data_IF_847912797398
#
_entry.id   IF_847912797398
#
_cell.length_a   1.000
_cell.length_b   1.000
_cell.length_c   1.000
_cell.angle_alpha   90.00
_cell.angle_beta   90.00
_cell.angle_gamma   90.00
#
_symmetry.space_group_name_H-M   'P 1'
#
loop_
_entity.id
_entity.type
_entity.pdbx_description
1 polymer ?
#
# COMPACT_ATOMS: atom_id res chain seq x y z
N UNK A 1 21.25 14.02 11.67
CA UNK A 1 20.18 13.31 10.88
C UNK A 1 20.38 11.71 10.10
N UNK A 2 20.31 10.48 10.43
CA UNK A 2 20.47 9.12 10.18
C UNK A 2 19.52 9.79 8.96
N UNK A 3 19.85 9.71 7.85
CA UNK A 3 19.23 9.74 6.31
C UNK A 3 19.00 7.96 5.74
N UNK A 4 17.80 8.17 5.22
CA UNK A 4 17.60 6.77 4.38
C UNK A 4 18.71 6.09 3.45
N UNK A 5 19.43 5.13 3.65
CA UNK A 5 19.58 4.84 2.76
C UNK A 5 19.25 4.05 1.54
N UNK A 6 19.61 4.24 0.31
CA UNK A 6 18.90 4.15 -0.81
C UNK A 6 19.10 2.38 -1.20
N UNK A 7 18.72 1.63 -1.14
CA UNK A 7 18.56 0.40 -2.11
C UNK A 7 18.58 0.42 -3.38
N UNK A 8 19.70 -0.12 -4.40
CA UNK A 8 19.61 -0.22 -5.51
C UNK A 8 18.62 -1.31 -5.97
N UNK A 9 17.82 -1.55 -7.40
CA UNK A 9 16.98 -2.32 -7.76
C UNK A 9 17.54 -3.83 -7.08
N UNK A 10 18.61 -4.48 -7.69
CA UNK A 10 19.27 -5.62 -7.10
C UNK A 10 18.96 -6.22 -5.33
N UNK A 11 19.11 -4.89 -4.85
CA UNK A 11 19.29 -4.85 -3.24
C UNK A 11 18.27 -4.78 -2.90
N UNK A 12 16.67 -4.35 -3.09
CA UNK A 12 15.53 -4.05 -3.42
C UNK A 12 15.00 -5.59 -3.48
N UNK A 13 15.05 -6.33 -4.65
CA UNK A 13 14.69 -7.76 -4.84
C UNK A 13 15.22 -8.87 -3.74
N UNK A 14 16.66 -8.62 -3.58
CA UNK A 14 17.26 -9.10 -2.77
C UNK A 14 16.74 -9.84 -1.22
N UNK A 15 16.04 -8.06 -0.64
CA UNK A 15 15.47 -7.66 0.67
C UNK A 15 14.12 -8.78 0.44
N UNK A 16 13.49 -8.62 -0.45
CA UNK A 16 12.25 -9.11 -0.63
C UNK A 16 12.22 -10.50 -1.22
N UNK A 17 13.66 -10.88 -1.18
CA UNK A 17 13.81 -12.59 -1.47
C UNK A 17 14.27 -12.98 0.13
N UNK A 18 14.49 -12.25 1.12
CA UNK A 18 14.50 -12.36 2.38
C UNK A 18 16.11 -12.27 2.61
N UNK A 19 16.88 -12.04 2.03
CA UNK A 19 18.56 -11.81 2.43
C UNK A 19 18.72 -11.16 3.68
N UNK A 20 20.02 -12.38 4.19
CA UNK A 20 20.03 -12.47 5.79
C UNK A 20 21.03 -10.98 6.39
N UNK A 21 21.63 -10.74 5.28
CA UNK A 21 22.40 -9.61 5.70
C UNK A 21 21.70 -8.52 5.72
N UNK A 22 20.55 -7.80 4.30
CA UNK A 22 19.66 -6.80 4.32
C UNK A 22 18.69 -7.26 5.71
N UNK A 23 18.15 -8.13 6.01
CA UNK A 23 17.26 -8.18 7.29
C UNK A 23 18.22 -7.98 8.33
N UNK A 24 19.26 -8.41 8.62
CA UNK A 24 20.15 -8.28 9.85
C UNK A 24 20.44 -6.28 10.45
N UNK A 25 20.68 -6.17 8.85
CA UNK A 25 21.17 -4.12 8.98
C UNK A 25 19.72 -3.74 8.98
N UNK A 26 18.64 -3.96 8.87
CA UNK A 26 17.27 -3.12 9.56
C UNK A 26 17.19 -3.59 10.48
N UNK A 27 17.45 -5.08 11.00
CA UNK A 27 17.61 -5.38 12.40
C UNK A 27 18.23 -4.50 13.96
N UNK A 28 19.15 -3.76 12.82
CA UNK A 28 20.77 -3.46 13.45
C UNK A 28 20.28 -1.36 13.51
N UNK A 29 18.60 -1.30 13.22
CA UNK A 29 18.22 0.24 13.16
C UNK A 29 18.52 0.76 11.67
N UNK A 30 19.20 -0.03 11.00
CA UNK A 30 19.31 1.03 9.40
C UNK A 30 18.01 1.06 8.83
N UNK A 31 17.91 2.50 8.29
CA UNK A 31 17.28 2.80 7.81
C UNK A 31 16.98 2.77 6.09
N UNK A 32 16.23 2.09 5.57
CA UNK A 32 16.17 2.01 4.28
C UNK A 32 14.95 2.28 3.21
N UNK A 33 15.40 2.84 2.07
CA UNK A 33 14.30 3.70 0.82
C UNK A 33 14.50 2.45 -0.09
N UNK A 34 13.35 1.69 -0.17
CA UNK A 34 13.43 0.33 -0.95
C UNK A 34 12.77 0.42 -2.29
N UNK A 35 12.91 0.47 -3.80
CA UNK A 35 12.27 0.73 -4.36
C UNK A 35 11.68 -0.21 -4.88
N UNK A 36 10.18 -0.64 -5.44
CA UNK A 36 9.76 -1.76 -5.48
C UNK A 36 9.67 -1.93 -7.37
N UNK A 37 9.38 -3.12 -7.77
CA UNK A 37 9.37 -3.34 -9.27
C UNK A 37 7.85 -2.59 -9.52
N UNK A 38 6.88 -2.03 -8.80
CA UNK A 38 5.70 -1.99 -8.96
C UNK A 38 5.40 -0.14 -8.61
N UNK A 39 4.81 0.40 -9.71
CA UNK A 39 4.11 1.86 -10.13
C UNK A 39 3.25 2.30 -9.58
N UNK A 40 3.03 3.29 -8.99
CA UNK A 40 1.31 3.41 -9.06
C UNK A 40 0.81 3.89 -10.50
N UNK A 41 -0.36 3.90 -10.86
CA UNK A 41 -1.14 4.31 -12.27
C UNK A 41 -0.69 6.27 -12.13
N UNK A 42 -0.77 6.39 -13.37
CA UNK A 42 -0.36 7.73 -13.59
C UNK A 42 1.01 8.24 -13.58
N UNK A 43 0.99 9.21 -13.05
CA UNK A 43 2.38 10.05 -13.25
C UNK A 43 3.22 9.46 -11.88
N UNK A 44 3.19 9.53 -10.61
CA UNK A 44 3.69 9.56 -9.47
C UNK A 44 4.60 8.22 -9.71
N UNK A 45 5.14 7.46 -10.55
CA UNK A 45 6.20 6.59 -10.78
C UNK A 45 6.42 5.22 -9.68
N UNK A 46 7.62 5.05 -9.30
CA UNK A 46 7.85 3.42 -8.47
C UNK A 46 7.37 3.62 -7.29
N UNK A 47 6.17 2.91 -6.73
CA UNK A 47 6.14 2.32 -5.31
C UNK A 47 7.64 1.88 -4.65
N UNK A 48 7.49 3.21 -3.39
CA UNK A 48 8.95 3.01 -2.68
C UNK A 48 8.39 2.28 -1.30
N UNK A 49 9.00 1.93 -0.52
CA UNK A 49 9.11 1.82 0.89
C UNK A 49 9.82 2.09 1.53
N UNK A 50 9.92 2.76 2.73
CA UNK A 50 10.67 2.97 3.95
C UNK A 50 10.34 1.88 4.84
N UNK A 51 11.53 1.80 5.17
CA UNK A 51 11.67 0.55 6.37
C UNK A 51 12.61 1.96 7.39
N UNK A 52 11.84 1.41 8.73
CA UNK A 52 12.54 2.60 10.11
C UNK A 52 12.54 1.22 11.30
N UNK A 53 13.04 1.77 12.23
CA UNK A 53 13.20 0.96 13.58
C UNK A 53 11.63 1.19 13.68
N UNK A 54 10.68 0.12 14.36
CA UNK A 54 9.69 -0.01 14.84
C UNK A 54 9.66 0.81 16.27
N UNK A 55 8.54 0.97 16.93
CA UNK A 55 8.62 1.30 18.43
C UNK A 55 9.02 0.01 18.86
N UNK A 56 9.72 -0.37 20.04
CA UNK A 56 10.04 -1.28 21.10
C UNK A 56 9.05 -1.93 21.44
N UNK A 57 8.42 -2.48 20.87
CA UNK A 57 7.29 -4.02 21.56
C UNK A 57 8.20 -4.50 22.27
N UNK A 58 7.76 -4.31 23.96
CA UNK A 58 8.82 -5.45 24.74
C UNK A 58 8.82 -6.28 24.89
N UNK A 59 8.94 -6.89 23.77
CA UNK A 59 9.11 -9.14 23.68
C UNK A 59 10.48 -9.31 23.11
N UNK A 60 11.76 -8.13 23.42
CA UNK A 60 13.06 -8.49 22.76
C UNK A 60 13.20 -8.67 21.41
N UNK A 61 12.02 -8.24 20.70
CA UNK A 61 12.20 -8.39 18.81
C UNK A 61 12.64 -7.40 18.51
N UNK A 62 12.97 -7.03 17.47
CA UNK A 62 13.63 -5.83 16.82
C UNK A 62 12.37 -5.30 16.11
N UNK A 63 11.48 -4.40 16.55
CA UNK A 63 10.26 -3.95 15.44
C UNK A 63 10.64 -3.16 14.26
N UNK A 64 10.52 -3.22 13.25
CA UNK A 64 10.15 -2.84 12.17
C UNK A 64 9.02 -2.25 11.57
N UNK A 65 8.91 -0.70 10.76
CA UNK A 65 7.99 -0.47 10.60
C UNK A 65 8.29 -0.24 9.00
N UNK A 66 7.10 -0.98 8.27
CA UNK A 66 7.52 -0.58 6.90
C UNK A 66 6.18 0.42 6.28
N UNK A 67 6.50 1.97 5.45
CA UNK A 67 5.19 2.28 4.88
C UNK A 67 5.59 2.96 3.54
N UNK A 68 4.73 3.24 3.26
CA UNK A 68 5.01 3.74 1.11
C UNK A 68 4.87 5.52 1.70
N UNK A 69 5.18 6.04 2.46
CA UNK A 69 5.42 7.32 2.76
C UNK A 69 4.38 8.28 2.22
N UNK A 70 2.64 7.89 2.18
CA UNK A 70 1.88 8.60 1.82
C UNK A 70 1.93 8.68 0.34
N UNK A 71 2.73 8.66 -0.52
CA UNK A 71 2.60 8.63 -1.81
C UNK A 71 1.12 7.45 -2.14
N UNK A 72 0.67 6.82 -2.07
CA UNK A 72 -0.40 5.80 -2.04
C UNK A 72 -1.97 7.02 -1.83
N UNK A 73 -2.04 7.48 -0.78
CA UNK A 73 -3.45 8.44 -0.72
C UNK A 73 -2.71 9.72 -1.70
N UNK A 74 -1.62 10.16 -2.29
CA UNK A 74 -1.75 11.27 -2.84
C UNK A 74 -2.16 10.40 -4.33
N UNK A 75 -1.41 9.86 -4.52
CA UNK A 75 -1.93 8.86 -5.90
C UNK A 75 -3.43 8.40 -6.18
N UNK A 76 -4.30 8.64 -5.32
CA UNK A 76 -5.52 7.96 -5.17
C UNK A 76 -6.14 9.45 -5.23
N UNK A 77 -5.70 10.73 -4.75
CA UNK A 77 -6.31 11.86 -5.15
C UNK A 77 -6.27 12.27 -6.28
N UNK A 78 -4.83 12.01 -7.07
CA UNK A 78 -4.56 12.67 -8.50
C UNK A 78 -5.93 11.83 -9.48
N UNK A 79 -6.28 10.67 -8.94
CA UNK A 79 -7.24 10.03 -9.38
C UNK A 79 -8.73 10.41 -9.55
N UNK A 80 -8.86 11.48 -8.63
CA UNK A 80 -10.60 12.07 -8.09
C UNK A 80 -10.35 11.23 -7.07
N UNK A 81 -10.24 10.20 -6.36
CA UNK A 81 -10.30 9.04 -5.39
C UNK A 81 -10.15 10.04 -3.82
N UNK A 82 -10.24 10.77 -3.46
CA UNK A 82 -10.27 11.62 -2.30
C UNK A 82 -10.93 10.58 -1.28
N UNK A 83 -9.90 10.31 -0.06
CA UNK A 83 -10.44 9.27 1.14
C UNK A 83 -11.11 10.47 1.94
N UNK A 84 -10.55 11.87 2.13
CA UNK A 84 -11.32 13.09 3.12
C UNK A 84 -12.58 13.21 2.04
N UNK A 85 -13.58 13.05 1.06
CA UNK A 85 -14.63 13.74 0.67
C UNK A 85 -14.87 12.17 0.19
N UNK A 86 -14.73 11.38 -0.32
CA UNK A 86 -15.38 9.78 -0.57
C UNK A 86 -15.70 8.85 0.89
N UNK A 87 -16.58 8.84 1.77
CA UNK A 87 -17.02 8.03 2.67
C UNK A 87 -17.18 6.52 2.64
N UNK A 88 -17.60 6.04 1.02
CA UNK A 88 -17.14 4.62 0.85
C UNK A 88 -15.79 4.36 0.17
N UNK A 89 -14.97 5.14 -0.22
CA UNK A 89 -13.73 4.66 -0.45
C UNK A 89 -13.06 4.55 1.14
N UNK A 90 -13.10 6.08 1.73
CA UNK A 90 -12.49 6.05 3.34
C UNK A 90 -12.80 4.41 4.10
N UNK A 91 -13.90 3.94 4.07
CA UNK A 91 -14.11 2.85 4.58
C UNK A 91 -13.50 1.86 4.02
N UNK A 92 -13.77 1.27 2.82
CA UNK A 92 -13.02 0.42 2.12
C UNK A 92 -11.67 0.26 2.04
N UNK A 93 -10.93 1.53 1.91
CA UNK A 93 -9.47 1.27 2.42
C UNK A 93 -9.11 1.11 4.15
N UNK A 94 -9.68 1.93 4.53
CA UNK A 94 -9.54 1.22 6.30
C UNK A 94 -9.84 -0.06 6.32
N UNK A 95 -11.06 -0.90 6.18
CA UNK A 95 -11.32 -2.10 6.26
C UNK A 95 -10.04 -2.94 5.60
N UNK A 96 -9.71 -2.75 4.28
CA UNK A 96 -8.79 -3.59 3.75
C UNK A 96 -7.55 -2.99 4.75
N UNK A 97 -7.10 -2.45 5.50
CA UNK A 97 -5.99 -2.28 6.05
C UNK A 97 -5.96 -2.79 7.28
N UNK A 98 -7.43 -2.99 8.11
CA UNK A 98 -7.84 -3.48 9.16
C UNK A 98 -7.41 -4.90 9.14
N UNK A 99 -7.93 -5.41 8.19
CA UNK A 99 -7.96 -7.09 7.61
C UNK A 99 -6.61 -7.21 7.73
N UNK A 100 -5.16 -6.69 7.58
CA UNK A 100 -4.21 -7.50 7.58
C UNK A 100 -3.38 -6.93 9.05
N UNK A 101 -2.38 -7.75 9.76
CA UNK A 101 -2.55 -7.88 11.07
C UNK A 101 -0.82 -7.23 10.99
N UNK A 102 -1.34 -5.41 11.88
CA UNK A 102 -0.07 -4.82 12.40
C UNK A 102 -0.16 -3.47 11.37
N UNK A 103 -1.01 -3.74 10.22
CA UNK A 103 -1.47 -2.43 9.24
C UNK A 103 -1.89 -1.10 10.11
N UNK A 104 -1.74 0.02 9.78
CA UNK A 104 -2.48 0.91 10.02
C UNK A 104 -2.41 2.40 9.25
N UNK A 105 -2.92 2.92 9.73
CA UNK A 105 -3.09 4.55 9.20
C UNK A 105 -3.02 5.42 9.49
N UNK A 106 -1.71 6.25 9.48
CA UNK A 106 -1.18 7.47 10.24
C UNK A 106 -0.32 8.44 9.51
N UNK A 107 -0.44 9.35 9.97
CA UNK A 107 0.63 10.61 9.57
C UNK A 107 0.20 10.73 7.79
N UNK A 108 -0.96 10.52 7.19
CA UNK A 108 -1.11 10.18 5.97
C UNK A 108 -0.57 9.69 5.15
N UNK A 109 0.24 8.25 6.08
CA UNK A 109 0.16 7.41 5.09
C UNK A 109 -0.38 5.71 5.32
N UNK A 110 0.14 4.69 4.85
CA UNK A 110 -0.74 3.47 5.14
C UNK A 110 1.13 2.56 5.67
N UNK A 111 0.82 2.18 6.70
CA UNK A 111 2.40 1.26 7.49
C UNK A 111 1.44 -0.24 7.63
N UNK A 112 2.82 -1.26 8.19
CA UNK A 112 2.82 -2.36 8.46
C UNK A 112 3.68 -2.85 9.44
N UNK A 113 3.43 -2.62 10.77
CA UNK A 113 4.64 -2.93 11.79
C UNK A 113 4.87 -4.50 11.73
N UNK A 114 5.83 -4.97 11.70
CA UNK A 114 6.91 -6.24 11.38
C UNK A 114 7.76 -6.16 12.62
N UNK A 115 8.42 -7.64 12.87
CA UNK A 115 9.45 -7.29 13.07
C UNK A 115 10.63 -8.04 11.85
N UNK A 116 11.73 -8.34 12.52
CA UNK A 116 13.24 -8.62 11.37
C UNK A 116 12.98 -10.33 10.85
N UNK A 117 11.98 -10.51 11.42
CA UNK A 117 12.35 -12.37 11.11
C UNK A 117 11.09 -12.26 10.81
N UNK A 118 10.08 -11.78 10.50
CA UNK A 118 9.01 -12.07 9.58
C UNK A 118 9.31 -10.64 8.35
N UNK A 119 10.16 -9.68 8.49
CA UNK A 119 10.42 -8.50 7.59
C UNK A 119 10.03 -9.19 5.98
N UNK A 120 10.98 -10.31 5.39
CA UNK A 120 10.50 -10.68 3.85
C UNK A 120 8.89 -10.96 3.55
N UNK A 121 8.06 -12.02 4.18
CA UNK A 121 7.15 -12.31 4.06
C UNK A 121 6.40 -11.06 4.23
N UNK A 122 6.03 -10.08 5.34
CA UNK A 122 5.44 -9.08 5.28
C UNK A 122 5.51 -8.12 4.62
N UNK A 123 6.99 -7.67 4.09
CA UNK A 123 7.08 -7.01 2.96
C UNK A 123 5.87 -7.27 1.47
N UNK A 124 5.94 -9.04 1.36
CA UNK A 124 5.20 -8.55 0.42
C UNK A 124 3.43 -8.53 0.60
N UNK A 125 2.96 -8.79 1.82
CA UNK A 125 2.18 -8.43 1.88
C UNK A 125 1.31 -7.19 2.15
N UNK A 126 2.51 -6.57 2.49
CA UNK A 126 2.09 -5.17 2.52
C UNK A 126 2.59 -4.09 0.81
N UNK A 127 3.00 -5.14 -0.54
CA UNK A 127 2.80 -4.49 -1.63
C UNK A 127 1.92 -4.98 -1.71
N UNK A 128 1.06 -6.89 -1.76
CA UNK A 128 -0.31 -7.01 -2.14
C UNK A 128 -1.62 -6.03 -1.28
N UNK A 129 -0.94 -5.22 -0.47
CA UNK A 129 -2.43 -4.77 0.78
C UNK A 129 -2.12 -3.36 -0.41
N UNK A 130 -1.05 -2.98 -0.51
CA UNK A 130 -1.23 -1.40 -1.53
C UNK A 130 -1.71 -1.74 -3.04
N UNK A 131 -1.27 -3.04 -3.52
CA UNK A 131 -2.27 -2.96 -4.93
C UNK A 131 -3.24 -3.71 -5.32
N UNK A 132 -4.00 -4.15 -3.85
CA UNK A 132 -5.25 -4.34 -3.78
C UNK A 132 -6.54 -2.97 -3.60
N UNK A 133 -5.59 -2.13 -2.62
CA UNK A 133 -6.07 -0.55 -2.60
C UNK A 133 -5.87 0.54 -3.74
N UNK A 134 -4.73 -0.11 -4.87
CA UNK A 134 -4.03 0.23 -5.99
C UNK A 134 -5.83 0.27 -7.34
N UNK A 135 -5.93 -1.52 -6.78
CA UNK A 135 -7.07 -2.01 -7.72
C UNK A 135 -8.87 -1.90 -7.27
N UNK A 136 -8.85 -1.42 -6.20
CA UNK A 136 -10.18 -0.86 -6.34
C UNK A 136 -10.89 -0.18 -7.04
N UNK A 137 -10.01 1.09 -7.45
CA UNK A 137 -10.32 1.72 -8.80
C UNK A 137 -11.12 0.93 -9.97
N UNK A 138 -10.98 0.05 -10.04
CA UNK A 138 -11.49 -0.73 -11.41
C UNK A 138 -12.82 -1.48 -10.86
N UNK A 139 -13.26 -2.05 -9.70
CA UNK A 139 -13.97 -2.43 -9.03
C UNK A 139 -15.52 -1.16 -9.14
N UNK A 140 -15.09 0.22 -8.54
CA UNK A 140 -15.41 1.08 -8.84
C UNK A 140 -16.29 1.48 -9.96
N UNK A 141 -14.98 2.13 -10.90
CA UNK A 141 -15.48 1.85 -12.17
C UNK A 141 -16.54 0.96 -13.08
N UNK A 142 -16.15 -0.20 -13.14
CA UNK A 142 -17.09 -1.13 -13.36
C UNK A 142 -18.07 -1.28 -12.53
N UNK A 143 -18.40 -1.17 -11.61
CA UNK A 143 -19.70 -0.51 -11.04
C UNK A 143 -20.91 0.13 -11.14
N UNK A 144 -19.80 1.77 -11.36
CA UNK A 144 -20.39 2.64 -12.06
C UNK A 144 -20.67 2.14 -13.25
N UNK A 145 -20.41 1.64 -14.09
CA UNK A 145 -20.41 1.21 -15.56
C UNK A 145 -21.81 0.66 -15.63
N UNK A 146 -21.99 -0.31 -14.64
CA UNK A 146 -23.36 -1.35 -14.79
C UNK A 146 -24.34 -0.72 -14.48
N UNK A 147 -24.21 0.26 -13.21
CA UNK A 147 -25.36 1.01 -12.80
C UNK A 147 -25.84 1.93 -14.26
N UNK A 148 -24.90 2.39 -14.90
CA UNK A 148 -25.36 3.40 -16.30
C UNK A 148 -25.91 2.68 -17.17
N UNK A 149 -25.76 1.42 -17.39
CA UNK A 149 -26.20 1.01 -18.22
C UNK A 149 -27.50 0.17 -18.17
N UNK A 150 -27.57 -0.06 -16.78
CA UNK A 150 -28.90 -0.93 -16.07
C UNK A 150 -29.75 0.43 -16.37
N UNK A 151 -29.52 1.74 -16.37
CA UNK A 151 -30.10 3.04 -16.44
C UNK A 151 -30.61 3.20 -17.87
N UNK A 152 -29.65 2.85 -18.73
CA UNK A 152 -29.92 3.12 -20.04
C UNK A 152 -30.93 2.14 -20.54
N UNK A 153 -30.71 0.51 -20.08
CA UNK A 153 -31.93 -0.11 -20.31
C UNK A 153 -32.94 -0.13 -20.42
N UNK A 154 -33.54 0.25 -18.60
CA UNK A 154 -34.86 1.11 -18.25
C UNK A 154 -35.14 2.36 -18.95
N UNK A 155 -34.50 2.98 -19.78
CA UNK A 155 -35.06 3.82 -20.57
C UNK A 155 -35.44 4.21 -21.98
N UNK A 156 -34.96 2.69 -22.82
CA UNK A 156 -35.59 2.00 -23.46
C UNK A 156 -37.15 1.66 -23.67
N UNK A 157 -38.17 2.63 -24.51
CA UNK A 157 -39.71 2.03 -24.58
C UNK A 157 -39.72 0.43 -25.18
N UNK A 158 -40.59 -0.04 -24.30
CA UNK A 158 -40.92 -1.30 -24.62
C UNK A 158 -41.23 -1.45 -26.36
N UNK A 159 -41.03 -2.83 -26.90
CA UNK A 159 -41.41 -2.76 -27.95
C UNK A 159 -42.91 -2.65 -28.70
N UNK A 160 -43.43 -2.07 -29.29
CA UNK A 160 -44.68 -1.59 -29.51
C UNK A 160 -45.33 -2.82 -30.10
N UNK A 161 -46.68 -2.74 -29.21
CA UNK A 161 -47.76 -4.09 -29.49
C UNK A 161 -48.32 -4.16 -30.60
#
# INVERSE_FOLDING_TARGET
MVGFRQLSPREALALLAGDRELCARVGAGEQFRVPTPLRYPGRRGQIVLYLTPGASSGSGGRSVRISEGGELIQALDEQGLDLETDLVLSKTVYHAVQEVPGAGLGGGQIYLETDVDRLPPDLWRFLQLLTEILGLRHAKYKDALIQLSRRQEAQLPGPPD
#
